data_IF_198566086136
#
_entry.id   IF_198566086136
#
_cell.length_a   1.000
_cell.length_b   1.000
_cell.length_c   1.000
_cell.angle_alpha   90.00
_cell.angle_beta   90.00
_cell.angle_gamma   90.00
#
_symmetry.space_group_name_H-M   'P 1'
#
loop_
_entity.id
_entity.type
_entity.pdbx_description
1 polymer ?
#
# COMPACT_ATOMS: atom_id res chain seq x y z
N UNK A 1 -16.23 -4.48 19.94
CA UNK A 1 -15.43 -4.11 19.39
C UNK A 1 -15.46 -4.24 17.77
N UNK A 2 -15.97 -2.83 16.91
CA UNK A 2 -16.29 -3.73 15.27
C UNK A 2 -15.79 -3.14 15.12
N UNK A 3 -14.69 -3.78 13.82
CA UNK A 3 -13.68 -3.41 12.99
C UNK A 3 -13.80 -4.22 11.23
N UNK A 4 -13.87 -2.77 10.45
CA UNK A 4 -14.12 -3.32 9.32
C UNK A 4 -12.46 -3.27 8.69
N UNK A 5 -12.49 -3.77 7.54
CA UNK A 5 -11.27 -4.10 6.71
C UNK A 5 -11.65 -3.07 5.59
N UNK A 6 -11.06 -2.00 4.86
CA UNK A 6 -11.37 -1.44 3.48
C UNK A 6 -10.15 -2.30 2.82
N UNK A 7 -8.94 -2.75 3.20
CA UNK A 7 -8.10 -3.57 2.31
C UNK A 7 -7.19 -4.40 3.26
N UNK A 8 -7.17 -5.53 3.10
CA UNK A 8 -5.95 -6.59 3.76
C UNK A 8 -5.36 -7.49 2.94
N UNK A 9 -3.89 -7.46 3.45
CA UNK A 9 -3.52 -8.78 2.77
C UNK A 9 -2.74 -9.10 4.46
N UNK A 10 -2.83 -10.44 3.88
CA UNK A 10 -2.71 -11.46 5.41
C UNK A 10 -1.26 -11.87 5.37
N UNK A 11 -0.70 -12.42 6.55
CA UNK A 11 0.44 -13.44 6.62
C UNK A 11 0.00 -14.62 6.24
N UNK A 12 0.55 -14.71 4.64
CA UNK A 12 0.40 -15.62 4.59
C UNK A 12 1.74 -16.68 4.84
N UNK A 13 2.02 -18.34 5.32
CA UNK A 13 3.41 -19.04 5.45
C UNK A 13 3.35 -19.21 3.73
N UNK A 14 4.10 -18.91 3.04
CA UNK A 14 4.91 -18.95 1.58
C UNK A 14 5.22 -20.28 1.48
N UNK A 15 4.86 -21.28 0.75
CA UNK A 15 5.50 -22.66 1.06
C UNK A 15 5.74 -22.31 -0.69
N UNK A 16 6.92 -23.43 -0.89
CA UNK A 16 7.67 -23.44 -2.14
C UNK A 16 6.97 -23.70 -3.18
N UNK A 17 5.61 -24.88 -2.80
CA UNK A 17 4.53 -24.72 -3.90
C UNK A 17 3.37 -23.78 -4.34
N UNK A 18 3.84 -22.58 -3.59
CA UNK A 18 2.90 -21.71 -4.15
C UNK A 18 3.21 -20.56 -5.52
N UNK A 19 2.34 -20.15 -6.02
CA UNK A 19 2.53 -20.43 -7.57
C UNK A 19 3.48 -18.91 -7.65
N UNK A 20 4.29 -18.92 -8.71
CA UNK A 20 5.24 -17.82 -9.02
C UNK A 20 4.02 -16.09 -9.05
N UNK A 21 4.34 -15.20 -8.46
CA UNK A 21 4.19 -14.24 -8.59
C UNK A 21 4.15 -13.88 -10.52
N UNK A 22 2.70 -13.26 -10.71
CA UNK A 22 2.89 -12.64 -12.25
C UNK A 22 3.33 -11.30 -12.15
N UNK A 23 4.02 -10.95 -13.24
CA UNK A 23 5.11 -9.60 -14.08
C UNK A 23 4.15 -9.39 -14.72
N UNK A 24 4.15 -7.39 -14.00
CA UNK A 24 3.75 -6.45 -14.86
C UNK A 24 4.92 -5.37 -14.83
N UNK A 25 5.21 -5.05 -16.51
CA UNK A 25 5.57 -4.37 -16.92
C UNK A 25 5.28 -2.78 -16.25
N UNK A 26 6.76 -2.25 -15.37
CA UNK A 26 6.42 -0.98 -14.79
C UNK A 26 5.95 0.23 -15.43
N UNK A 27 6.67 -0.06 -17.11
CA UNK A 27 6.28 1.23 -17.81
C UNK A 27 4.56 1.68 -17.72
N UNK A 28 3.96 0.75 -17.85
CA UNK A 28 2.62 0.84 -18.03
C UNK A 28 1.65 1.50 -17.05
N UNK A 29 2.48 1.57 -15.81
CA UNK A 29 2.10 2.39 -14.42
C UNK A 29 2.76 3.73 -13.96
N UNK A 30 3.81 4.39 -14.80
CA UNK A 30 4.41 5.33 -14.32
C UNK A 30 3.60 6.49 -14.32
N UNK A 31 2.40 6.61 -15.69
CA UNK A 31 1.42 8.00 -15.58
C UNK A 31 1.19 8.04 -14.26
N UNK A 32 0.89 6.59 -13.43
CA UNK A 32 0.02 6.55 -11.99
C UNK A 32 1.12 6.87 -11.02
N UNK A 33 1.74 6.98 -10.99
CA UNK A 33 3.03 7.41 -9.82
C UNK A 33 3.58 8.84 -10.20
N UNK A 34 4.31 9.23 -8.98
CA UNK A 34 5.32 10.62 -9.23
C UNK A 34 6.68 9.99 -10.10
N UNK A 35 6.80 11.26 -11.24
CA UNK A 35 8.16 10.98 -12.06
C UNK A 35 9.09 11.65 -11.42
N UNK A 36 8.83 12.77 -10.74
CA UNK A 36 10.17 13.67 -10.16
C UNK A 36 10.61 12.67 -8.94
N UNK A 37 12.10 13.62 -8.47
CA UNK A 37 12.94 13.43 -7.57
C UNK A 37 12.44 12.36 -6.57
N UNK A 38 12.94 10.93 -6.04
CA UNK A 38 11.85 10.00 -5.41
C UNK A 38 10.76 9.26 -5.85
N UNK A 39 10.57 9.37 -7.31
CA UNK A 39 9.43 8.88 -8.00
C UNK A 39 9.61 7.32 -8.02
N UNK A 40 8.63 6.61 -8.77
CA UNK A 40 8.28 5.56 -9.20
C UNK A 40 9.97 5.36 -10.36
N UNK A 41 9.89 5.62 -10.99
CA UNK A 41 10.57 5.74 -12.28
C UNK A 41 12.52 5.77 -11.56
N UNK A 42 12.90 6.70 -11.22
CA UNK A 42 14.01 6.69 -10.26
C UNK A 42 14.65 5.93 -9.20
N UNK A 43 13.14 5.23 -8.58
CA UNK A 43 13.32 4.56 -7.55
C UNK A 43 14.02 2.97 -8.08
N UNK A 44 13.10 2.66 -9.39
CA UNK A 44 13.21 1.27 -10.07
C UNK A 44 14.48 1.04 -10.37
N UNK A 45 15.14 2.16 -11.19
CA UNK A 45 16.52 2.65 -11.85
C UNK A 45 17.44 2.33 -11.02
N UNK A 46 17.03 3.13 -9.88
CA UNK A 46 18.31 2.47 -8.86
C UNK A 46 18.42 1.34 -8.16
N UNK A 47 17.51 0.71 -8.02
CA UNK A 47 16.87 -1.16 -7.40
C UNK A 47 17.29 -1.26 -5.82
N UNK A 48 17.25 -2.14 -5.43
CA UNK A 48 17.22 -3.32 -6.54
C UNK A 48 15.79 -3.64 -7.06
N UNK A 49 15.49 -4.01 -8.15
CA UNK A 49 14.80 -4.00 -8.70
C UNK A 49 13.64 -5.15 -8.53
N UNK A 50 14.16 -6.12 -7.92
CA UNK A 50 13.45 -7.42 -7.44
C UNK A 50 12.59 -6.85 -5.84
N UNK A 51 13.00 -5.92 -5.26
CA UNK A 51 12.51 -5.48 -4.18
C UNK A 51 10.84 -4.35 -4.55
N UNK A 52 10.39 -4.40 -5.78
CA UNK A 52 9.62 -3.59 -6.32
C UNK A 52 8.34 -4.62 -6.48
N UNK A 53 7.00 -4.35 -6.47
CA UNK A 53 5.75 -4.92 -6.33
C UNK A 53 4.73 -3.78 -6.81
N UNK A 54 3.50 -4.29 -7.55
CA UNK A 54 2.57 -3.67 -7.71
C UNK A 54 1.26 -4.72 -6.91
N UNK A 55 0.57 -4.27 -6.22
CA UNK A 55 -0.65 -4.03 -5.32
C UNK A 55 -1.65 -4.21 -5.93
N UNK A 56 -2.66 -4.74 -7.10
CA UNK A 56 -4.15 -4.47 -6.82
C UNK A 56 -5.18 -4.52 -5.81
N UNK A 57 -5.27 -3.48 -5.40
CA UNK A 57 -7.01 -4.00 -4.45
C UNK A 57 -8.36 -4.02 -4.86
N UNK A 58 -9.11 -4.67 -4.38
CA UNK A 58 -10.50 -4.55 -4.64
C UNK A 58 -11.34 -4.01 -3.16
N UNK A 59 -11.08 -2.61 -2.71
CA UNK A 59 -11.50 -2.70 -1.81
C UNK A 59 -12.85 -2.38 -1.21
N UNK A 60 -13.09 -3.48 0.42
CA UNK A 60 -14.55 -3.45 0.32
C UNK A 60 -15.03 -2.15 1.45
N UNK A 61 -16.14 -1.62 0.62
CA UNK A 61 -16.55 -0.13 1.08
C UNK A 61 -18.10 -0.34 1.68
N UNK A 62 -18.69 -1.21 1.85
CA UNK A 62 -19.77 -2.36 2.41
C UNK A 62 -20.04 -2.27 4.01
N UNK A 63 -19.11 -1.25 4.78
CA UNK A 63 -19.05 -0.94 6.11
C UNK A 63 -20.34 -0.46 6.42
N UNK A 64 -20.48 -1.79 7.47
CA UNK A 64 -22.04 -1.74 8.89
C UNK A 64 -21.67 -0.79 9.52
N UNK A 65 -20.76 0.10 9.63
CA UNK A 65 -20.18 0.89 11.16
C UNK A 65 -20.87 1.96 10.76
N UNK A 66 -21.53 2.51 11.50
CA UNK A 66 -21.84 3.93 11.41
C UNK A 66 -20.60 5.26 11.38
N UNK A 67 -20.83 6.27 10.68
CA UNK A 67 -19.93 7.02 10.56
C UNK A 67 -20.38 8.03 11.86
N UNK A 68 -19.21 8.05 12.57
CA UNK A 68 -20.21 9.30 14.03
C UNK A 68 -18.46 9.80 14.61
N UNK A 69 -19.28 10.16 16.08
CA UNK A 69 -17.97 10.45 17.02
C UNK A 69 -17.11 9.55 17.38
N UNK A 70 -15.81 9.32 17.20
CA UNK A 70 -15.41 8.10 18.12
C UNK A 70 -14.84 6.98 16.67
N UNK A 71 -15.61 6.94 15.35
CA UNK A 71 -14.91 6.35 14.27
C UNK A 71 -13.04 6.36 14.29
N UNK A 72 -12.27 4.93 14.09
CA UNK A 72 -11.37 5.54 14.15
C UNK A 72 -10.37 4.73 12.77
N UNK A 73 -10.23 5.48 12.01
CA UNK A 73 -9.49 5.07 10.80
C UNK A 73 -7.63 4.92 10.74
N UNK A 74 -7.55 4.01 10.74
CA UNK A 74 -5.94 3.76 10.39
C UNK A 74 -5.52 2.50 9.64
N UNK A 75 -4.27 2.40 9.82
CA UNK A 75 -3.78 1.69 9.00
C UNK A 75 -2.41 0.76 9.79
N UNK A 76 -2.30 -0.51 9.87
CA UNK A 76 -1.08 -1.30 10.39
C UNK A 76 -0.59 -2.16 9.43
N UNK A 77 0.87 -2.19 9.55
CA UNK A 77 1.55 -2.79 8.87
C UNK A 77 3.03 -3.50 9.68
N UNK A 78 3.17 -4.57 9.31
CA UNK A 78 4.37 -5.63 9.83
C UNK A 78 5.45 -5.87 8.46
N UNK A 79 6.30 -5.79 9.33
CA UNK A 79 7.34 -6.47 8.19
C UNK A 79 8.43 -6.73 9.02
N UNK A 80 9.29 -7.69 8.44
CA UNK A 80 10.67 -8.96 8.76
C UNK A 80 11.85 -8.83 8.23
N UNK A 81 12.88 -8.69 8.70
CA UNK A 81 14.56 -8.73 8.39
C UNK A 81 15.00 -10.12 8.69
N UNK A 82 16.21 -10.49 8.15
CA UNK A 82 17.12 -10.73 9.28
C UNK A 82 18.01 -10.56 9.27
N UNK A 83 18.34 -9.36 8.98
CA UNK A 83 19.31 -8.22 9.79
C UNK A 83 18.47 -7.38 10.24
N UNK A 84 19.42 -6.99 11.59
CA UNK A 84 18.59 -5.60 12.68
C UNK A 84 19.24 -4.17 11.84
N UNK A 85 18.29 -3.98 11.19
CA UNK A 85 18.24 -2.31 10.89
C UNK A 85 17.12 -1.55 10.89
N UNK A 86 17.47 -0.14 11.22
CA UNK A 86 16.64 1.07 11.41
C UNK A 86 15.69 1.31 10.04
N UNK A 87 14.59 1.23 9.83
CA UNK A 87 13.99 1.39 8.61
C UNK A 87 12.91 2.35 8.71
N UNK A 88 12.57 3.58 7.42
CA UNK A 88 11.92 4.18 7.28
C UNK A 88 10.84 4.38 6.29
N UNK A 89 9.93 4.27 6.26
CA UNK A 89 8.62 3.86 5.89
C UNK A 89 8.02 5.04 5.30
N UNK A 90 8.08 5.35 4.23
CA UNK A 90 7.48 6.28 3.17
C UNK A 90 6.12 6.02 2.43
N UNK A 91 4.80 6.64 3.04
CA UNK A 91 3.87 6.52 2.43
C UNK A 91 3.27 7.48 1.96
N UNK A 92 3.19 7.42 0.16
CA UNK A 92 2.74 8.69 -0.88
C UNK A 92 1.13 8.35 -1.33
N UNK A 93 0.34 9.64 -0.74
CA UNK A 93 -1.10 9.12 -1.74
C UNK A 93 -0.57 10.16 -3.15
N UNK A 94 -1.37 9.35 -3.94
CA UNK A 94 -0.87 10.11 -5.15
C UNK A 94 -2.02 10.63 -6.01
N UNK A 95 -2.63 11.88 -6.42
CA UNK A 95 -3.64 11.72 -7.53
C UNK A 95 -3.27 12.34 -9.01
N UNK A 96 -3.81 11.59 -9.74
CA UNK A 96 -3.28 11.83 -11.54
C UNK A 96 -1.28 11.51 -11.24
N UNK A 97 -1.03 10.92 -10.50
CA UNK A 97 0.36 10.99 -10.69
C UNK A 97 0.98 11.84 -9.85
N UNK A 98 0.41 12.63 -9.13
CA UNK A 98 1.13 13.49 -8.74
C UNK A 98 1.10 13.72 -6.84
N UNK A 99 1.74 13.51 -6.16
CA UNK A 99 1.94 13.10 -4.86
C UNK A 99 1.09 14.35 -4.20
N UNK A 100 0.20 14.28 -3.35
CA UNK A 100 -0.97 14.54 -2.60
C UNK A 100 -0.48 15.36 -1.05
N UNK A 101 0.00 13.92 -0.44
CA UNK A 101 0.18 13.93 1.18
C UNK A 101 1.63 13.06 1.20
N UNK A 102 2.66 13.02 1.60
CA UNK A 102 3.39 11.90 2.06
C UNK A 102 3.19 11.55 3.45
N UNK A 103 3.06 10.43 4.32
CA UNK A 103 3.59 10.09 5.63
C UNK A 103 4.89 9.20 5.81
N UNK A 104 5.80 9.80 6.55
CA UNK A 104 7.18 9.11 6.94
C UNK A 104 7.06 8.60 8.67
N UNK A 105 7.34 7.66 8.02
CA UNK A 105 7.56 6.84 10.10
C UNK A 105 8.79 5.46 9.87
N UNK A 106 9.63 6.00 11.17
CA UNK A 106 10.57 5.58 11.36
C UNK A 106 10.77 4.19 12.65
N UNK A 107 10.91 3.09 12.29
CA UNK A 107 10.80 1.75 12.85
C UNK A 107 12.14 1.19 13.21
N UNK A 108 12.49 0.74 14.29
CA UNK A 108 13.04 0.02 15.40
C UNK A 108 12.66 -1.58 14.77
N UNK A 109 13.50 -2.25 15.06
CA UNK A 109 13.51 -4.05 15.08
C UNK A 109 13.26 -4.31 16.19
N UNK A 110 12.61 -5.18 16.42
CA UNK A 110 12.27 -6.40 17.56
C UNK A 110 12.49 -7.58 17.08
N UNK A 111 13.26 -8.16 17.90
CA UNK A 111 13.91 -9.52 18.01
C UNK A 111 12.75 -10.35 18.33
N UNK A 112 12.48 -10.95 17.34
CA UNK A 112 10.94 -12.59 18.09
C UNK A 112 10.98 -13.71 16.69
N UNK A 113 11.27 -14.45 17.37
CA UNK A 113 11.62 -15.91 16.85
C UNK A 113 12.72 -15.94 15.58
N UNK A 114 13.54 -15.06 15.97
CA UNK A 114 14.84 -15.09 15.47
C UNK A 114 15.29 -14.31 14.05
N UNK A 115 13.62 -13.64 13.93
CA UNK A 115 13.73 -12.34 12.85
C UNK A 115 13.41 -11.10 13.59
N UNK A 116 14.18 -10.11 12.74
CA UNK A 116 13.85 -8.51 13.20
C UNK A 116 12.10 -8.49 12.57
N UNK A 117 11.56 -7.67 13.60
CA UNK A 117 10.14 -7.32 13.15
C UNK A 117 10.23 -5.80 13.49
N UNK A 118 9.41 -5.34 12.74
CA UNK A 118 8.90 -3.88 12.63
C UNK A 118 7.27 -3.80 12.83
N UNK A 119 7.22 -3.13 13.48
CA UNK A 119 5.52 -2.91 13.66
C UNK A 119 4.44 -1.32 13.60
N UNK A 120 4.20 -0.78 12.43
CA UNK A 120 3.45 0.15 12.32
C UNK A 120 1.49 -0.35 13.16
N UNK A 121 1.71 0.31 14.22
CA UNK A 121 0.52 -0.51 14.70
C UNK A 121 -0.50 0.72 15.06
N UNK A 122 -1.88 0.60 14.19
CA UNK A 122 -2.95 1.38 14.40
C UNK A 122 -2.26 3.06 13.92
N UNK A 123 -1.63 3.10 13.06
CA UNK A 123 -0.87 4.55 12.50
C UNK A 123 -2.54 5.19 11.64
N UNK A 124 -2.44 6.75 12.14
CA UNK A 124 -3.80 6.81 11.94
C UNK A 124 -3.94 7.72 10.38
N UNK A 125 -5.15 7.38 9.58
CA UNK A 125 -5.06 7.96 8.44
C UNK A 125 -4.96 9.56 8.59
N UNK A 126 -4.39 10.23 7.59
CA UNK A 126 -4.50 11.82 7.54
C UNK A 126 -6.15 11.94 7.10
N UNK A 127 -6.30 13.47 7.71
CA UNK A 127 -7.68 13.71 7.05
C UNK A 127 -8.44 13.68 5.66
N UNK A 128 -7.36 14.07 4.59
CA UNK A 128 -7.38 13.95 3.23
C UNK A 128 -7.49 12.01 3.37
N UNK A 129 -7.34 11.73 3.43
CA UNK A 129 -7.43 10.16 3.57
C UNK A 129 -8.97 9.39 3.85
N UNK A 130 -9.28 10.29 5.03
CA UNK A 130 -11.23 9.97 5.81
C UNK A 130 -11.99 10.76 4.69
N UNK A 131 -11.69 11.75 4.22
CA UNK A 131 -12.87 12.42 3.53
C UNK A 131 -12.36 12.05 2.35
N UNK A 132 -11.55 10.87 1.81
CA UNK A 132 -11.40 10.75 0.65
C UNK A 132 -12.43 9.40 0.43
N UNK A 133 -12.26 8.43 1.65
CA UNK A 133 -12.97 6.90 1.74
C UNK A 133 -15.26 7.74 2.04
N UNK A 134 -14.98 9.30 2.41
CA UNK A 134 -16.33 10.03 2.81
C UNK A 134 -16.84 9.95 1.31
N UNK A 135 -16.61 10.54 0.53
CA UNK A 135 -16.50 11.38 -0.58
C UNK A 135 -16.46 10.21 -1.61
N UNK A 136 -15.75 9.26 -1.66
CA UNK A 136 -16.45 7.93 -2.47
C UNK A 136 -17.36 7.06 -2.12
N UNK A 137 -17.46 6.51 -0.59
CA UNK A 137 -19.07 5.92 -0.01
C UNK A 137 -20.14 6.89 -0.92
N UNK A 138 -20.30 8.29 -1.18
CA UNK A 138 -21.75 9.02 -1.35
C UNK A 138 -22.00 8.75 -2.57
N UNK A 139 -20.56 8.65 -3.53
CA UNK A 139 -20.72 8.11 -5.06
C UNK A 139 -22.13 7.06 -5.57
N UNK A 140 -23.23 7.11 -6.04
CA UNK A 140 -24.32 6.47 -5.85
C UNK A 140 -24.42 4.71 -6.70
N UNK A 141 -23.15 5.24 -7.64
CA UNK A 141 -22.62 4.09 -8.48
C UNK A 141 -21.39 3.52 -8.16
N UNK A 142 -21.14 2.04 -8.22
CA UNK A 142 -19.60 1.36 -8.44
C UNK A 142 -18.57 1.68 -10.03
N UNK A 143 -19.55 1.96 -10.72
CA UNK A 143 -18.41 2.52 -11.69
C UNK A 143 -17.95 4.04 -11.34
N UNK A 144 -18.80 4.65 -11.09
CA UNK A 144 -18.31 6.72 -10.65
C UNK A 144 -17.09 6.30 -9.47
N UNK A 145 -17.37 5.25 -8.86
CA UNK A 145 -16.12 4.99 -7.71
C UNK A 145 -15.24 4.33 -8.15
N UNK A 146 -15.33 3.56 -8.95
CA UNK A 146 -13.52 3.13 -9.96
C UNK A 146 -13.33 4.54 -10.73
N UNK A 147 -14.02 5.24 -11.63
CA UNK A 147 -14.00 6.26 -12.53
C UNK A 147 -12.66 7.02 -11.11
N UNK A 148 -13.28 7.46 -10.26
CA UNK A 148 -12.22 8.05 -9.20
C UNK A 148 -10.85 7.25 -9.07
N UNK A 149 -11.22 5.87 -8.42
CA UNK A 149 -10.01 5.12 -8.15
C UNK A 149 -8.90 4.96 -9.17
N UNK A 150 -9.13 5.20 -10.76
CA UNK A 150 -8.52 4.85 -11.11
C UNK A 150 -7.02 5.76 -11.65
N UNK A 151 -7.28 6.94 -11.29
CA UNK A 151 -6.25 8.08 -10.79
C UNK A 151 -5.65 8.09 -9.50
N UNK A 152 -6.51 7.61 -8.80
CA UNK A 152 -6.12 7.16 -7.20
C UNK A 152 -5.10 6.21 -7.10
N UNK A 153 -3.99 6.45 -6.32
CA UNK A 153 -2.60 5.61 -6.48
C UNK A 153 -2.09 5.69 -4.93
N UNK A 154 -1.37 4.28 -4.27
CA UNK A 154 -0.29 5.03 -2.92
C UNK A 154 0.89 4.35 -3.34
N UNK A 155 2.55 5.25 -3.05
CA UNK A 155 3.28 4.64 -3.68
C UNK A 155 4.03 4.37 -1.68
N UNK A 156 4.07 3.32 -1.78
CA UNK A 156 5.16 2.94 -0.44
C UNK A 156 5.83 2.44 -0.69
N UNK A 157 7.13 3.16 0.08
CA UNK A 157 8.76 2.84 -0.21
C UNK A 157 9.55 2.90 1.16
N UNK A 158 10.16 1.42 1.81
CA UNK A 158 10.52 1.28 2.87
C UNK A 158 12.08 1.07 2.73
N UNK A 159 12.93 1.80 3.10
CA UNK A 159 13.93 2.00 3.37
C UNK A 159 14.90 1.95 4.33
N UNK A 160 16.19 1.76 4.15
CA UNK A 160 17.17 1.54 5.41
C UNK A 160 17.29 3.06 5.32
N UNK A 161 17.41 3.40 7.17
CA UNK A 161 17.75 4.67 7.27
C UNK A 161 18.98 4.87 7.18
N UNK A 162 19.88 4.26 7.33
CA UNK A 162 21.36 4.93 7.35
C UNK A 162 22.09 4.57 5.92
N UNK A 163 21.95 3.36 5.28
CA UNK A 163 22.32 3.30 3.50
C UNK A 163 21.37 4.15 2.66
N UNK A 164 20.45 4.12 3.30
CA UNK A 164 19.60 4.86 2.13
C UNK A 164 19.30 3.70 0.97
N UNK A 165 19.19 2.11 1.42
CA UNK A 165 18.88 1.47 0.30
C UNK A 165 17.29 1.32 0.08
N UNK A 166 16.55 0.77 -0.68
CA UNK A 166 15.03 0.27 -1.07
C UNK A 166 14.96 -0.81 -0.17
N UNK A 167 14.48 -1.30 0.83
CA UNK A 167 14.18 -2.53 0.78
C UNK A 167 13.21 -3.48 -0.08
N UNK A 168 11.86 -2.43 0.00
CA UNK A 168 10.71 -2.91 -0.38
C UNK A 168 9.94 -1.61 -1.02
N UNK A 169 9.79 -1.65 -2.09
CA UNK A 169 8.62 -0.71 -2.96
C UNK A 169 7.36 -1.24 -3.30
N UNK A 170 6.49 -0.82 -2.65
CA UNK A 170 5.31 -1.19 -3.35
C UNK A 170 3.97 -0.19 -3.90
N UNK A 171 3.68 -0.27 -5.32
CA UNK A 171 2.61 0.54 -5.71
C UNK A 171 1.44 -0.05 -5.29
N UNK A 172 0.37 0.62 -4.98
CA UNK A 172 -0.68 0.31 -4.84
C UNK A 172 -1.89 1.19 -5.85
N UNK A 173 -2.91 0.09 -6.27
CA UNK A 173 -3.71 0.60 -7.24
C UNK A 173 -5.22 -0.53 -6.71
N UNK A 174 -6.49 0.85 -7.15
CA UNK A 174 -7.63 0.24 -6.18
C UNK A 174 -8.48 -0.19 -7.56
N UNK A 175 -9.48 -0.55 -7.13
CA UNK A 175 -11.00 -0.72 -8.07
C UNK A 175 -11.74 -0.70 -5.94
N UNK A 176 -13.01 -0.88 -6.42
CA UNK A 176 -14.32 -1.30 -5.51
C UNK A 176 -14.30 -2.52 -5.62
N UNK A 177 -14.68 -3.37 -4.51
CA UNK A 177 -15.10 -5.10 -4.49
C UNK A 177 -16.53 -4.88 -4.86
N UNK A 178 -16.80 -6.51 -5.73
CA UNK A 178 -18.23 -6.75 -5.44
C UNK A 178 -18.41 -7.08 -3.99
N UNK A 179 -19.69 -6.49 -3.95
CA UNK A 179 -20.10 -6.93 -2.17
C UNK A 179 -19.98 -8.38 -2.09
N UNK A 180 -20.30 -8.75 -2.28
CA UNK A 180 -20.04 -10.72 -2.43
C UNK A 180 -18.69 -11.09 -1.65
N UNK A 181 -17.81 -10.59 -2.07
CA UNK A 181 -16.31 -11.21 -1.57
C UNK A 181 -15.32 -10.51 -1.00
N UNK A 182 -16.22 -9.35 0.13
CA UNK A 182 -14.95 -8.49 0.74
C UNK A 182 -13.91 -8.06 0.55
N UNK A 183 -12.72 -7.70 1.13
CA UNK A 183 -11.58 -6.63 0.45
C UNK A 183 -10.88 -7.74 -0.13
N UNK A 184 -10.19 -7.75 -1.46
CA UNK A 184 -9.90 -8.87 -1.95
C UNK A 184 -7.82 -7.83 -3.01
N UNK A 185 -7.41 -8.81 -3.14
CA UNK A 185 -5.88 -8.24 -3.65
C UNK A 185 -5.48 -9.10 -4.64
N UNK A 186 -4.61 -8.61 -5.61
CA UNK A 186 -3.95 -9.23 -6.25
C UNK A 186 -2.31 -8.91 -6.21
N UNK A 187 -1.20 -9.38 -6.11
CA UNK A 187 0.16 -8.77 -5.90
C UNK A 187 0.75 -9.90 -7.31
N UNK A 188 1.50 -8.65 -7.76
CA UNK A 188 2.81 -8.81 -9.01
C UNK A 188 4.14 -8.03 -9.01
N UNK A 189 4.90 -8.89 -9.40
CA UNK A 189 6.34 -8.23 -9.36
C UNK A 189 6.49 -7.05 -10.41
N UNK A 190 7.22 -6.48 -10.47
CA UNK A 190 7.55 -5.50 -11.38
C UNK A 190 8.92 -5.06 -12.15
N UNK A 191 8.34 -5.63 -13.33
CA UNK A 191 9.99 -6.10 -14.10
C UNK A 191 9.53 -4.73 -15.29
N UNK A 192 10.79 -4.81 -15.98
CA UNK A 192 11.15 -3.99 -17.08
C UNK A 192 11.72 -4.90 -18.37
N UNK A 193 10.51 -5.47 -19.32
CA UNK A 193 10.82 -6.17 -20.37
C UNK A 193 11.08 -5.12 -21.49
#
# INVERSE_FOLDING_TARGET
>A
YSKHLFVHIGQTNPSYSDPLLEAVDIRQIYDKFPEKKGGLKELYERGPQNSFFLVKFWADLNSTIQDGPGTFYGVSSQYSSAENMTITVSTKVCSFGKQVVEKVETEYARLENGRFVYRIHRSPMCEYMINFIHKLKHLPEKYMMNSVLENFTILQVVTNRDTQETLLCIAFVFEVSTSEHGAQHHVYKLVKD
#
